data_IF_990623638175
#
_entry.id   IF_990623638175
#
_cell.length_a   1.000
_cell.length_b   1.000
_cell.length_c   1.000
_cell.angle_alpha   90.00
_cell.angle_beta   90.00
_cell.angle_gamma   90.00
#
_symmetry.space_group_name_H-M   'P 1'
#
loop_
_entity.id
_entity.type
_entity.pdbx_description
1 polymer ?
#
# COMPACT_ATOMS: atom_id res chain seq x y z
N UNK A 1 -24.13 -5.78 -3.08
CA UNK A 1 -24.96 -6.44 -1.84
C UNK A 1 -24.69 -6.23 -0.37
N UNK A 2 -26.04 -6.12 0.13
CA UNK A 2 -26.20 -5.20 1.20
C UNK A 2 -25.79 -6.03 2.71
N UNK A 3 -24.52 -6.25 3.44
CA UNK A 3 -24.47 -7.49 4.34
C UNK A 3 -25.34 -7.32 5.86
N UNK A 4 -26.06 -6.12 5.73
CA UNK A 4 -27.14 -6.18 6.92
C UNK A 4 -28.55 -7.25 6.07
N UNK A 5 -28.46 -7.34 4.69
CA UNK A 5 -29.34 -8.38 4.43
C UNK A 5 -28.76 -9.50 3.31
N UNK A 6 -27.87 -9.98 3.73
CA UNK A 6 -27.41 -11.35 2.43
C UNK A 6 -28.43 -11.57 1.43
N UNK A 7 -28.24 -11.35 0.34
CA UNK A 7 -29.03 -12.40 -0.50
C UNK A 7 -28.55 -13.38 -1.16
N UNK A 8 -28.35 -14.95 -0.58
CA UNK A 8 -27.38 -15.55 -0.80
C UNK A 8 -28.18 -16.55 -1.88
N UNK A 9 -29.10 -15.96 -2.67
CA UNK A 9 -29.70 -16.60 -4.30
C UNK A 9 -28.34 -15.63 -4.84
N UNK A 10 -27.92 -14.65 -4.83
CA UNK A 10 -27.54 -13.54 -5.72
C UNK A 10 -26.07 -14.39 -5.20
N UNK A 11 -25.66 -14.47 -3.96
CA UNK A 11 -24.12 -14.60 -4.01
C UNK A 11 -23.88 -16.41 -4.70
N UNK A 12 -24.83 -17.29 -4.85
CA UNK A 12 -25.06 -18.36 -5.30
C UNK A 12 -24.76 -18.26 -6.85
N UNK A 13 -25.23 -17.20 -7.42
CA UNK A 13 -25.07 -16.95 -8.75
C UNK A 13 -23.53 -16.65 -9.15
N UNK A 14 -22.75 -16.19 -8.06
CA UNK A 14 -21.73 -15.46 -8.28
C UNK A 14 -20.36 -16.75 -8.69
N UNK A 15 -20.25 -17.97 -8.22
CA UNK A 15 -19.42 -18.86 -8.46
C UNK A 15 -20.48 -20.30 -8.42
N UNK A 16 -19.35 -21.72 -8.64
CA UNK A 16 -20.42 -22.52 -8.97
C UNK A 16 -20.13 -23.74 -7.64
N UNK A 17 -19.67 -23.28 -6.72
CA UNK A 17 -19.24 -23.88 -5.35
C UNK A 17 -20.53 -23.05 -4.58
N UNK A 18 -20.33 -21.95 -4.73
CA UNK A 18 -21.46 -21.19 -4.11
C UNK A 18 -22.89 -21.92 -4.74
N UNK A 19 -23.27 -21.93 -5.33
CA UNK A 19 -24.46 -22.31 -5.90
C UNK A 19 -24.65 -24.28 -5.38
N UNK A 20 -23.56 -24.74 -5.68
CA UNK A 20 -23.88 -26.15 -4.74
C UNK A 20 -24.16 -26.36 -3.52
N UNK A 21 -23.58 -25.30 -2.35
CA UNK A 21 -24.32 -24.64 -1.29
C UNK A 21 -25.06 -24.70 -0.87
N UNK A 22 -25.49 -23.32 -1.63
CA UNK A 22 -26.87 -22.69 -1.25
C UNK A 22 -28.26 -24.23 -1.72
N UNK A 23 -28.05 -24.71 -3.03
CA UNK A 23 -28.89 -25.65 -3.20
C UNK A 23 -28.54 -26.97 -1.86
N UNK A 24 -27.73 -27.08 -1.35
CA UNK A 24 -28.23 -28.08 -0.39
C UNK A 24 -28.77 -27.56 0.99
N UNK A 25 -28.33 -26.39 1.61
CA UNK A 25 -28.25 -25.80 2.39
C UNK A 25 -29.39 -24.18 2.52
N UNK A 26 -29.08 -23.96 1.63
CA UNK A 26 -30.29 -22.26 1.44
C UNK A 26 -29.10 -21.29 2.19
N UNK A 27 -27.58 -21.55 1.99
CA UNK A 27 -26.73 -20.78 2.98
C UNK A 27 -25.12 -20.83 1.95
N UNK A 28 -24.57 -20.23 2.19
CA UNK A 28 -22.87 -20.04 1.83
C UNK A 28 -22.03 -19.45 2.94
N UNK A 29 -21.23 -20.67 2.93
CA UNK A 29 -20.64 -19.81 4.21
C UNK A 29 -18.97 -18.89 4.04
N UNK A 30 -19.12 -18.08 5.55
CA UNK A 30 -18.52 -17.12 4.90
C UNK A 30 -16.90 -17.19 4.72
N UNK A 31 -16.53 -18.30 4.73
CA UNK A 31 -14.91 -19.29 4.23
C UNK A 31 -15.21 -18.67 2.56
N UNK A 32 -16.15 -19.49 1.81
CA UNK A 32 -16.00 -19.16 0.95
C UNK A 32 -16.66 -17.69 -0.04
N UNK A 33 -17.26 -16.89 1.06
CA UNK A 33 -17.67 -15.57 0.57
C UNK A 33 -16.41 -14.87 0.33
N UNK A 34 -15.50 -14.88 1.63
CA UNK A 34 -13.97 -14.12 1.76
C UNK A 34 -12.99 -14.58 0.43
N UNK A 35 -13.00 -16.11 0.22
CA UNK A 35 -12.79 -16.46 -0.83
C UNK A 35 -12.83 -15.66 -2.42
N UNK A 36 -14.22 -15.69 -2.29
CA UNK A 36 -14.69 -15.01 -3.48
C UNK A 36 -14.41 -13.17 -3.35
N UNK A 37 -14.65 -12.47 -2.24
CA UNK A 37 -13.97 -11.66 -1.92
C UNK A 37 -12.61 -11.27 -2.43
N UNK A 38 -12.06 -12.07 -1.63
CA UNK A 38 -10.42 -11.85 -2.48
C UNK A 38 -10.04 -12.06 -3.88
N UNK A 39 -10.43 -13.03 -4.61
CA UNK A 39 -10.42 -13.59 -6.05
C UNK A 39 -11.53 -12.01 -7.00
N UNK A 40 -12.22 -11.26 -6.39
CA UNK A 40 -12.85 -10.11 -6.72
C UNK A 40 -13.86 -10.56 -7.76
N UNK A 41 -14.46 -12.09 -7.46
CA UNK A 41 -15.68 -12.17 -7.69
C UNK A 41 -17.45 -11.49 -7.18
N UNK A 42 -16.88 -11.16 -5.94
CA UNK A 42 -18.10 -10.58 -5.35
C UNK A 42 -17.73 -8.88 -4.55
N UNK A 43 -18.25 -8.25 -4.72
CA UNK A 43 -17.68 -7.03 -3.82
C UNK A 43 -19.13 -6.64 -2.80
N UNK A 44 -18.77 -6.53 -1.72
CA UNK A 44 -19.57 -6.37 -0.11
C UNK A 44 -19.91 -5.01 -0.46
N UNK A 45 -20.86 -4.56 -0.26
CA UNK A 45 -21.90 -3.23 -0.28
C UNK A 45 -22.07 -2.73 1.22
N UNK A 46 -21.48 -1.72 2.21
CA UNK A 46 -21.83 -1.11 3.27
C UNK A 46 -22.72 0.32 3.36
N UNK A 47 -24.26 0.08 3.81
CA UNK A 47 -24.85 1.39 3.89
C UNK A 47 -24.41 2.47 5.39
N UNK A 48 -23.89 3.74 5.66
CA UNK A 48 -23.89 3.82 6.40
C UNK A 48 -23.43 5.38 6.32
N UNK A 49 -23.52 5.94 7.47
CA UNK A 49 -23.31 7.71 7.73
C UNK A 49 -22.21 7.75 8.68
N UNK A 50 -20.79 7.80 8.11
CA UNK A 50 -19.54 7.92 8.92
C UNK A 50 -19.60 9.37 10.31
N UNK A 51 -20.36 9.91 9.71
CA UNK A 51 -20.43 11.40 11.27
C UNK A 51 -21.82 11.13 11.78
N UNK A 52 -22.44 10.02 11.44
CA UNK A 52 -23.38 9.72 12.55
C UNK A 52 -23.13 8.37 13.34
N UNK A 53 -21.86 7.97 13.01
CA UNK A 53 -21.43 7.09 13.21
C UNK A 53 -22.38 5.36 13.12
N UNK A 54 -23.45 5.30 11.92
CA UNK A 54 -24.71 4.29 11.57
C UNK A 54 -23.60 3.79 10.58
N UNK A 55 -23.77 2.17 10.51
CA UNK A 55 -23.07 1.24 9.68
C UNK A 55 -21.59 1.49 9.74
N UNK A 56 -20.88 2.05 10.74
CA UNK A 56 -19.55 1.99 11.09
C UNK A 56 -19.15 0.47 11.74
N UNK A 57 -19.93 0.24 12.64
CA UNK A 57 -19.28 -1.50 12.90
C UNK A 57 -19.70 -2.10 11.93
N UNK A 58 -20.93 -2.47 11.23
CA UNK A 58 -21.13 -3.03 10.63
C UNK A 58 -19.84 -3.65 9.76
N UNK A 59 -18.78 -2.26 9.26
CA UNK A 59 -18.72 -2.10 8.13
C UNK A 59 -16.85 -2.92 8.30
N UNK A 60 -16.79 -2.28 9.74
CA UNK A 60 -15.42 -2.92 10.33
C UNK A 60 -15.62 -4.68 10.70
N UNK A 61 -16.61 -4.98 11.12
CA UNK A 61 -16.86 -6.31 11.33
C UNK A 61 -17.08 -7.27 10.10
N UNK A 62 -17.14 -6.40 8.68
CA UNK A 62 -16.83 -6.60 7.71
C UNK A 62 -15.99 -7.17 7.32
N UNK A 63 -14.85 -6.12 6.92
CA UNK A 63 -13.39 -6.34 7.26
C UNK A 63 -13.20 -7.37 7.77
N UNK A 64 -13.11 -7.51 8.96
CA UNK A 64 -12.14 -8.57 10.28
C UNK A 64 -12.98 -9.88 9.71
N UNK A 65 -14.27 -9.90 9.09
CA UNK A 65 -14.66 -11.58 8.23
C UNK A 65 -14.19 -11.76 7.50
N UNK A 66 -14.42 -10.97 6.45
CA UNK A 66 -14.35 -11.32 5.01
C UNK A 66 -12.58 -11.20 4.33
N UNK A 67 -12.12 -10.30 4.87
CA UNK A 67 -10.20 -9.49 4.47
C UNK A 67 -9.59 -10.72 5.21
N UNK A 68 -9.21 -11.30 4.57
CA UNK A 68 -7.97 -12.27 4.86
C UNK A 68 -6.83 -11.34 5.32
N UNK A 69 -5.65 -11.59 6.46
CA UNK A 69 -3.86 -11.44 5.89
C UNK A 69 -3.37 -11.84 4.91
N UNK A 70 -2.71 -11.34 3.76
CA UNK A 70 -1.89 -12.16 3.19
C UNK A 70 -1.03 -12.55 3.84
N UNK A 71 -0.86 -14.62 3.39
CA UNK A 71 0.51 -15.30 3.88
C UNK A 71 1.84 -14.27 3.00
N UNK A 72 2.30 -13.92 3.95
CA UNK A 72 4.03 -12.95 3.81
C UNK A 72 5.04 -14.13 4.17
N UNK A 73 5.52 -14.54 2.94
CA UNK A 73 6.82 -15.31 2.99
C UNK A 73 7.92 -14.79 4.16
N UNK A 74 8.66 -15.84 4.20
CA UNK A 74 10.05 -15.63 5.55
C UNK A 74 11.25 -15.07 4.96
N UNK A 75 11.28 -14.54 3.13
CA UNK A 75 12.26 -13.80 2.92
C UNK A 75 11.80 -12.43 3.15
N UNK A 76 12.91 -11.57 3.45
CA UNK A 76 13.03 -9.75 3.05
C UNK A 76 12.13 -9.47 2.16
N UNK A 77 10.98 -8.77 2.59
CA UNK A 77 10.47 -8.06 0.87
C UNK A 77 9.84 -6.80 1.46
N UNK A 78 10.13 -5.59 0.27
CA UNK A 78 9.28 -4.73 0.91
C UNK A 78 9.41 -3.63 -0.27
N UNK A 79 7.70 -2.93 -0.10
CA UNK A 79 7.05 -2.25 -1.34
C UNK A 79 7.57 -0.99 -0.79
N UNK A 80 8.30 0.17 -1.99
CA UNK A 80 8.33 1.39 -1.64
C UNK A 80 7.07 2.29 -2.32
N UNK A 81 6.63 2.92 -1.64
CA UNK A 81 5.38 3.67 -1.90
C UNK A 81 4.96 4.83 -1.73
N UNK A 82 6.06 5.79 -1.61
CA UNK A 82 6.21 7.12 -1.11
C UNK A 82 7.62 7.31 -0.88
N UNK A 83 7.66 8.36 -1.29
CA UNK A 83 9.34 9.39 -1.15
C UNK A 83 8.56 10.77 -0.19
N UNK A 84 8.98 11.09 1.00
CA UNK A 84 9.07 12.39 1.44
C UNK A 84 10.51 12.75 2.30
N UNK A 85 10.31 14.42 2.50
CA UNK A 85 11.27 14.94 3.27
C UNK A 85 10.86 15.11 4.79
N UNK A 86 11.32 15.47 6.14
CA UNK A 86 11.01 15.63 7.07
C UNK A 86 11.26 16.91 6.79
N UNK A 87 10.88 17.35 8.19
CA UNK A 87 11.37 19.20 8.53
C UNK A 87 12.80 19.52 8.61
N UNK A 88 13.24 19.06 8.29
CA UNK A 88 15.10 18.48 8.47
C UNK A 88 15.37 18.31 7.21
N UNK A 89 14.51 18.22 6.15
CA UNK A 89 15.11 17.63 4.69
C UNK A 89 15.78 16.77 4.77
N UNK A 90 15.61 15.53 5.87
CA UNK A 90 15.98 13.94 5.45
C UNK A 90 14.91 13.04 4.92
N UNK A 91 15.78 12.65 3.80
CA UNK A 91 14.78 11.43 3.06
C UNK A 91 14.32 10.38 3.75
N UNK A 92 12.77 10.13 3.49
CA UNK A 92 12.42 9.18 4.04
C UNK A 92 11.78 8.57 3.21
N UNK A 93 11.87 7.08 2.98
CA UNK A 93 11.57 6.44 2.49
C UNK A 93 10.27 5.21 2.86
N UNK A 94 8.80 5.53 2.47
CA UNK A 94 7.89 5.12 2.74
C UNK A 94 7.40 3.49 2.01
N UNK A 95 7.26 2.67 2.87
CA UNK A 95 7.56 1.33 2.61
C UNK A 95 6.78 0.51 3.64
N UNK A 96 5.41 -0.92 2.59
CA UNK A 96 5.28 -1.45 3.43
C UNK A 96 6.25 -3.31 3.12
N UNK A 97 6.35 -3.64 4.58
CA UNK A 97 7.46 -4.96 4.59
C UNK A 97 6.16 -6.11 4.04
N UNK A 98 6.51 -6.27 3.29
CA UNK A 98 5.97 -7.56 2.47
C UNK A 98 6.15 -9.10 2.76
N UNK A 99 7.47 -9.40 3.31
CA UNK A 99 8.05 -10.51 3.72
C UNK A 99 9.13 -10.35 4.75
N UNK A 100 8.98 -11.71 5.73
CA UNK A 100 10.40 -11.56 6.73
C UNK A 100 10.18 -10.07 7.71
N UNK A 101 11.35 -9.39 8.32
CA UNK A 101 11.45 -8.64 8.62
C UNK A 101 12.77 -7.58 8.17
N UNK A 102 12.43 -6.07 8.41
CA UNK A 102 13.42 -5.19 8.26
C UNK A 102 13.74 -4.79 9.63
N UNK A 103 15.22 -4.64 9.98
CA UNK A 103 15.87 -4.28 10.82
C UNK A 103 16.42 -2.71 10.61
N UNK A 104 16.84 -2.40 11.74
CA UNK A 104 17.71 -1.12 12.35
C UNK A 104 18.82 -1.64 11.78
N UNK A 105 19.70 -0.93 10.76
CA UNK A 105 21.20 -1.28 10.66
C UNK A 105 21.13 -1.99 9.56
N UNK A 106 20.35 -2.28 8.61
CA UNK A 106 20.19 -3.79 7.81
C UNK A 106 20.59 -2.81 6.86
N UNK A 107 21.35 -3.54 6.00
CA UNK A 107 22.24 -3.15 4.51
C UNK A 107 20.63 -3.55 3.11
N UNK A 108 20.69 -2.78 3.05
CA UNK A 108 19.81 -2.81 1.57
C UNK A 108 20.58 -2.25 0.18
N UNK A 109 20.71 -3.30 -0.73
CA UNK A 109 21.97 -3.11 -1.58
C UNK A 109 23.33 -2.88 -1.02
N UNK A 110 23.78 -1.50 -1.31
CA UNK A 110 25.10 -0.65 -1.04
C UNK A 110 24.46 -0.09 -0.06
N UNK A 111 23.30 0.54 0.38
CA UNK A 111 22.57 1.21 1.32
C UNK A 111 22.51 1.01 2.80
N UNK A 112 22.62 1.55 4.14
CA UNK A 112 22.04 1.05 5.55
C UNK A 112 20.98 2.00 5.82
N UNK A 113 19.89 1.35 6.20
CA UNK A 113 18.90 1.52 6.90
C UNK A 113 19.20 2.14 8.16
N UNK A 114 19.06 3.80 8.51
CA UNK A 114 19.54 4.12 9.76
C UNK A 114 18.20 4.08 10.77
N UNK A 115 17.11 4.30 10.66
CA UNK A 115 15.77 4.47 11.56
C UNK A 115 15.01 4.12 10.78
N UNK A 116 14.17 3.31 11.66
CA UNK A 116 12.80 2.69 11.00
C UNK A 116 11.36 3.47 11.99
N UNK A 117 10.92 4.30 11.25
CA UNK A 117 9.56 5.24 12.08
C UNK A 117 8.02 4.84 11.85
N UNK A 118 7.83 4.42 12.60
CA UNK A 118 6.38 4.16 12.69
C UNK A 118 5.45 5.61 13.03
N UNK A 119 4.76 6.05 11.97
CA UNK A 119 3.69 7.22 12.22
C UNK A 119 2.40 7.05 12.66
N UNK A 120 1.79 7.75 13.38
CA UNK A 120 0.38 7.91 14.16
C UNK A 120 -0.38 9.10 14.13
N UNK A 121 -0.49 9.72 12.87
CA UNK A 121 -0.62 11.25 12.36
C UNK A 121 0.94 11.73 12.23
N UNK A 122 0.79 12.81 13.12
CA UNK A 122 1.23 13.77 12.72
C UNK A 122 3.21 13.47 13.79
N UNK A 123 2.91 12.14 14.97
CA UNK A 123 3.96 11.38 15.32
C UNK A 123 4.49 10.32 15.06
N UNK A 124 5.97 10.08 15.00
CA UNK A 124 6.21 8.71 14.92
C UNK A 124 6.84 8.36 15.98
N UNK A 125 7.03 6.56 16.30
CA UNK A 125 7.16 5.62 17.45
C UNK A 125 8.85 5.44 16.09
N UNK A 126 10.00 5.13 16.64
CA UNK A 126 11.59 4.35 16.19
C UNK A 126 10.85 3.21 16.69
N UNK A 127 11.56 1.94 16.11
CA UNK A 127 11.78 0.81 16.05
C UNK A 127 12.67 0.47 15.67
N UNK A 128 13.66 -0.63 16.14
CA UNK A 128 14.04 -1.58 15.74
C UNK A 128 13.98 -2.68 14.43
N UNK A 129 12.60 -3.22 14.94
CA UNK A 129 12.06 -4.18 13.77
C UNK A 129 10.88 -3.74 13.13
N UNK A 130 11.02 -3.99 11.74
CA UNK A 130 9.53 -4.14 11.22
C UNK A 130 9.20 -5.15 10.53
N UNK A 131 7.89 -6.01 10.97
CA UNK A 131 7.62 -6.96 10.68
C UNK A 131 7.15 -7.41 9.44
N UNK A 132 6.78 -8.36 8.84
CA UNK A 132 6.45 -7.97 7.81
C UNK A 132 4.69 -7.72 7.90
N UNK A 133 4.01 -7.14 7.01
CA UNK A 133 2.95 -6.39 7.03
C UNK A 133 2.90 -5.48 7.60
N UNK A 134 4.01 -4.99 8.48
CA UNK A 134 4.36 -2.96 9.13
C UNK A 134 4.12 -1.92 7.63
N UNK A 135 4.01 -1.42 8.00
CA UNK A 135 3.90 0.11 6.84
C UNK A 135 4.49 1.52 7.80
N UNK A 136 5.69 1.52 7.42
CA UNK A 136 6.94 2.35 7.96
C UNK A 136 7.39 3.10 7.23
N UNK A 137 8.23 3.94 7.59
CA UNK A 137 8.94 5.25 6.74
C UNK A 137 10.61 4.79 7.04
N UNK A 138 11.60 4.56 6.81
CA UNK A 138 13.08 4.58 6.52
C UNK A 138 13.76 5.81 6.19
N UNK A 139 15.09 6.08 7.17
CA UNK A 139 16.01 6.88 6.72
C UNK A 139 17.39 5.88 6.26
N UNK A 140 17.99 6.73 5.64
CA UNK A 140 19.18 6.20 5.21
C UNK A 140 19.56 5.33 3.30
N UNK A 141 17.85 5.01 3.22
CA UNK A 141 17.81 4.47 1.57
C UNK A 141 18.40 6.14 0.74
N UNK A 142 18.59 6.55 -0.34
CA UNK A 142 19.25 7.54 -1.67
C UNK A 142 18.16 6.94 -2.90
N UNK A 143 18.67 5.65 -3.21
CA UNK A 143 18.27 5.49 -3.86
C UNK A 143 17.54 4.37 -5.08
N UNK A 144 16.31 4.88 -3.26
CA UNK A 144 14.72 3.87 -3.88
C UNK A 144 13.91 4.79 -4.22
N UNK A 145 12.91 4.35 -5.23
CA UNK A 145 11.79 4.73 -6.01
C UNK A 145 10.63 4.35 -5.37
N UNK A 146 9.64 5.32 -5.46
CA UNK A 146 8.20 5.15 -5.16
C UNK A 146 7.84 4.06 -6.18
N UNK A 147 6.83 2.42 -5.99
CA UNK A 147 7.30 1.72 -7.04
C UNK A 147 7.60 0.55 -6.50
N UNK A 148 9.20 0.96 -6.47
CA UNK A 148 10.27 0.08 -6.16
C UNK A 148 10.17 -1.39 -5.41
N UNK A 149 10.06 -2.77 -5.60
CA UNK A 149 9.99 -3.49 -4.62
C UNK A 149 11.93 -3.62 -4.28
N UNK A 150 12.13 -4.02 -3.08
CA UNK A 150 13.15 -3.95 -2.90
C UNK A 150 13.44 -5.57 -1.80
N UNK A 151 14.29 -6.11 -2.02
CA UNK A 151 14.33 -7.70 -1.23
C UNK A 151 13.86 -8.65 -2.35
N UNK A 152 13.30 -9.84 -1.96
CA UNK A 152 12.69 -11.33 -2.83
C UNK A 152 11.91 -10.84 -3.49
N UNK A 153 11.30 -11.38 -4.69
CA UNK A 153 10.13 -11.70 -4.84
C UNK A 153 8.88 -10.69 -5.00
N UNK A 154 8.99 -9.54 -5.47
CA UNK A 154 8.58 -8.75 -6.14
C UNK A 154 8.55 -7.69 -7.86
N UNK A 155 7.66 -7.83 -8.12
CA UNK A 155 8.23 -6.70 -9.57
C UNK A 155 8.01 -5.41 -9.22
N UNK A 156 8.76 -4.74 -10.20
CA UNK A 156 8.91 -2.94 -9.75
C UNK A 156 7.42 -2.81 -10.15
N UNK A 157 6.67 -1.90 -9.71
CA UNK A 157 5.47 -1.27 -10.42
C UNK A 157 5.52 -0.19 -11.02
N UNK A 158 6.11 -0.03 -12.42
CA UNK A 158 6.57 1.09 -13.15
C UNK A 158 5.39 1.70 -14.03
N UNK A 159 5.39 3.33 -13.34
CA UNK A 159 3.69 3.65 -13.79
C UNK A 159 3.38 3.68 -15.74
N UNK A 160 2.98 2.63 -15.65
CA UNK A 160 2.31 3.21 -17.34
C UNK A 160 1.63 4.23 -18.18
N UNK A 161 2.02 5.44 -17.43
CA UNK A 161 1.35 6.66 -17.66
C UNK A 161 2.57 7.04 -18.15
N UNK A 162 3.00 7.75 -19.63
CA UNK A 162 3.53 8.61 -20.27
C UNK A 162 3.57 10.00 -20.05
N UNK A 163 4.19 11.18 -19.61
CA UNK A 163 4.08 12.55 -20.01
C UNK A 163 3.84 12.20 -20.62
N UNK A 164 2.19 12.88 -21.41
CA UNK A 164 1.38 13.53 -22.29
C UNK A 164 2.32 15.00 -23.02
N UNK A 165 2.52 15.88 -21.95
CA UNK A 165 3.52 17.41 -21.58
C UNK A 165 4.13 17.17 -21.90
N UNK A 166 5.09 18.29 -22.44
CA UNK A 166 6.30 18.45 -22.07
C UNK A 166 6.33 20.18 -22.49
N UNK A 167 6.89 20.93 -21.02
CA UNK A 167 7.42 22.19 -21.06
C UNK A 167 8.96 22.20 -21.24
N UNK A 168 9.35 23.41 -21.75
CA UNK A 168 10.47 24.09 -21.75
C UNK A 168 10.16 25.11 -20.50
N UNK A 169 11.23 24.77 -19.96
CA UNK A 169 11.40 25.70 -18.89
C UNK A 169 12.10 26.91 -18.83
N UNK A 170 11.97 27.95 -19.07
CA UNK A 170 12.75 29.02 -19.77
C UNK A 170 13.66 29.75 -18.23
N UNK A 171 14.87 29.66 -17.74
CA UNK A 171 15.58 30.23 -16.36
C UNK A 171 15.97 31.54 -16.60
N UNK A 172 15.56 32.07 -15.59
CA UNK A 172 15.76 33.58 -15.39
C UNK A 172 17.71 33.64 -15.88
N UNK A 173 18.11 34.73 -15.96
CA UNK A 173 19.49 35.00 -16.11
C UNK A 173 20.09 34.98 -14.83
N UNK A 174 21.43 34.07 -14.88
CA UNK A 174 22.04 34.00 -13.99
C UNK A 174 21.86 32.56 -12.73
N UNK A 175 20.91 32.35 -13.36
CA UNK A 175 20.70 30.79 -12.89
C UNK A 175 21.45 29.63 -13.31
N UNK A 176 21.87 29.27 -11.94
CA UNK A 176 22.95 27.83 -12.64
C UNK A 176 22.20 26.87 -12.98
N UNK A 177 21.86 25.93 -14.01
CA UNK A 177 21.29 24.94 -14.72
C UNK A 177 21.58 23.70 -13.72
N UNK A 178 22.30 23.43 -13.28
CA UNK A 178 22.82 22.10 -12.68
C UNK A 178 22.50 22.15 -11.07
N UNK A 179 22.46 23.22 -10.81
CA UNK A 179 22.09 23.55 -9.72
C UNK A 179 20.03 23.10 -9.25
N UNK A 180 19.80 23.86 -10.65
CA UNK A 180 18.52 23.76 -10.91
C UNK A 180 17.94 22.53 -11.14
N UNK A 181 18.46 21.56 -11.87
CA UNK A 181 17.89 20.15 -12.31
C UNK A 181 18.06 19.51 -10.77
N UNK A 182 19.20 19.84 -10.15
CA UNK A 182 19.45 18.90 -8.51
C UNK A 182 18.04 19.25 -7.85
N UNK A 183 17.54 20.33 -7.76
CA UNK A 183 16.37 20.67 -7.16
C UNK A 183 14.72 19.97 -7.87
N UNK A 184 15.09 20.15 -8.99
CA UNK A 184 14.11 19.66 -10.01
C UNK A 184 13.69 17.62 -9.72
N UNK A 185 15.00 17.64 -9.38
CA UNK A 185 14.55 16.16 -9.25
C UNK A 185 14.35 15.83 -7.62
N UNK A 186 14.35 16.61 -7.03
CA UNK A 186 14.30 16.36 -5.50
C UNK A 186 13.03 16.28 -5.87
N UNK A 187 12.20 17.10 -6.45
CA UNK A 187 10.43 17.45 -6.63
C UNK A 187 10.10 16.12 -7.23
N UNK A 188 10.90 15.73 -8.93
CA UNK A 188 10.04 14.82 -9.01
C UNK A 188 10.41 13.55 -8.18
N UNK A 189 11.35 12.91 -7.36
CA UNK A 189 11.07 12.18 -5.97
C UNK A 189 9.89 11.91 -5.47
N UNK A 190 9.34 13.88 -4.76
CA UNK A 190 8.01 14.15 -4.06
C UNK A 190 7.20 13.35 -4.50
N UNK A 191 7.02 13.46 -5.57
CA UNK A 191 5.83 13.52 -6.82
C UNK A 191 5.95 12.84 -8.09
N UNK A 192 5.12 12.32 -8.43
CA UNK A 192 4.92 10.94 -9.71
C UNK A 192 4.60 12.22 -11.14
N UNK A 193 5.14 13.21 -10.87
CA UNK A 193 5.20 13.57 -12.07
C UNK A 193 6.87 13.91 -12.63
N UNK A 194 7.05 13.14 -13.54
CA UNK A 194 8.18 13.39 -14.54
C UNK A 194 8.65 14.36 -14.91
N UNK A 195 10.19 14.97 -14.23
CA UNK A 195 10.50 16.21 -14.99
C UNK A 195 12.07 15.70 -15.71
#
# INVERSE_FOLDING_TARGET
MDFNNIDYEEVAMCHEEALEQFLESAHVDDALMSRMIMERKMFPVYFGSALRMNGVEELINGIDTYVSCPDYGEEFSAKVYKITRDDRGERLTHLKVCGGSLKSKMLIGNEKVNQIRVYAGDKFTSINEAVAGTVCAVTGLSETKAGQFIGAGGEDNIPVLEPVLNYKLNLPAGTDPVALLSKLRTLEELSLIHI
#
